data_IF_266234807276
#
_entry.id   IF_266234807276
#
_cell.length_a   1.000
_cell.length_b   1.000
_cell.length_c   1.000
_cell.angle_alpha   90.00
_cell.angle_beta   90.00
_cell.angle_gamma   90.00
#
_symmetry.space_group_name_H-M   'P 1'
#
loop_
_entity.id
_entity.type
_entity.pdbx_description
1 polymer ?
#
# COMPACT_ATOMS: atom_id res chain seq x y z
N UNK A 1 16.60 -56.87 15.17
CA UNK A 1 17.71 -56.94 14.28
C UNK A 1 16.40 -57.36 12.98
N UNK A 2 16.54 -56.33 12.24
CA UNK A 2 16.17 -55.90 10.88
C UNK A 2 16.15 -54.53 10.45
N UNK A 3 16.75 -54.48 9.84
CA UNK A 3 17.32 -53.09 8.70
C UNK A 3 17.06 -53.38 7.75
N UNK A 4 16.39 -52.53 7.03
CA UNK A 4 16.31 -52.33 5.47
C UNK A 4 16.14 -50.97 5.13
N UNK A 5 17.29 -50.28 4.38
CA UNK A 5 17.24 -49.14 3.97
C UNK A 5 17.27 -49.69 2.31
N UNK A 6 15.97 -48.98 1.62
CA UNK A 6 16.17 -48.79 0.26
C UNK A 6 14.86 -47.29 0.07
N UNK A 7 15.76 -46.22 -0.83
CA UNK A 7 16.42 -46.26 -1.90
C UNK A 7 16.29 -45.19 -2.46
N UNK A 8 16.99 -44.67 -2.84
CA UNK A 8 17.10 -43.06 -3.69
C UNK A 8 16.31 -43.50 -5.36
N UNK A 9 15.46 -43.05 -5.54
CA UNK A 9 14.51 -42.89 -6.86
C UNK A 9 14.72 -41.54 -6.75
N UNK A 10 15.54 -41.48 -8.36
CA UNK A 10 15.72 -40.15 -9.01
C UNK A 10 14.62 -40.45 -10.33
N UNK A 11 13.49 -39.24 -10.73
CA UNK A 11 12.76 -39.14 -11.61
C UNK A 11 12.47 -38.43 -12.25
N UNK A 12 13.52 -38.62 -13.35
CA UNK A 12 13.76 -36.87 -14.16
C UNK A 12 12.18 -36.60 -14.73
N UNK A 13 11.60 -35.50 -14.59
CA UNK A 13 10.55 -34.66 -15.62
C UNK A 13 11.40 -33.74 -16.47
N UNK A 14 11.87 -34.08 -17.34
CA UNK A 14 11.98 -32.81 -18.58
C UNK A 14 11.08 -32.33 -18.99
N UNK A 15 11.23 -30.69 -18.39
CA UNK A 15 10.34 -30.04 -19.51
C UNK A 15 10.93 -29.18 -20.76
N UNK A 16 10.63 -30.18 -21.85
CA UNK A 16 11.16 -29.41 -23.27
C UNK A 16 10.75 -28.17 -23.30
N UNK A 17 11.75 -27.24 -23.59
CA UNK A 17 11.60 -26.07 -24.70
C UNK A 17 10.06 -25.97 -25.73
N UNK A 18 10.20 -24.55 -26.35
CA UNK A 18 9.02 -23.95 -27.17
C UNK A 18 8.19 -23.25 -26.94
N UNK A 19 7.39 -22.10 -27.07
CA UNK A 19 8.51 -21.24 -27.77
C UNK A 19 7.63 -20.29 -27.67
N UNK A 20 8.49 -18.55 -28.77
CA UNK A 20 8.23 -17.73 -29.54
C UNK A 20 7.35 -17.04 -28.21
N UNK A 21 8.05 -15.12 -27.89
CA UNK A 21 8.11 -14.27 -29.13
C UNK A 21 7.10 -13.72 -29.16
N UNK A 22 6.72 -12.73 -28.77
CA UNK A 22 5.82 -11.63 -29.18
C UNK A 22 6.79 -10.19 -28.79
N UNK A 23 7.39 -9.87 -29.99
CA UNK A 23 7.67 -8.14 -30.05
C UNK A 23 6.42 -7.86 -30.83
N UNK A 24 6.74 -6.44 -30.66
CA UNK A 24 5.71 -5.38 -32.08
C UNK A 24 4.37 -5.45 -31.18
N UNK A 25 4.17 -4.24 -30.78
CA UNK A 25 3.17 -2.98 -31.43
C UNK A 25 3.98 -1.63 -31.16
N UNK A 26 4.82 -1.68 -31.88
CA UNK A 26 4.79 -0.07 -32.52
C UNK A 26 3.71 0.36 -33.49
N UNK A 27 3.09 1.37 -33.09
CA UNK A 27 2.56 1.92 -34.06
C UNK A 27 2.54 3.84 -34.14
N UNK A 28 3.54 3.76 -34.93
CA UNK A 28 3.57 5.22 -35.33
C UNK A 28 2.52 5.66 -36.81
N UNK A 29 2.16 6.32 -36.60
CA UNK A 29 1.43 7.28 -37.89
C UNK A 29 1.13 8.82 -37.15
N UNK A 30 0.16 9.72 -38.03
CA UNK A 30 1.47 10.83 -38.28
C UNK A 30 1.15 12.08 -38.05
N UNK A 31 1.97 13.48 -37.96
CA UNK A 31 1.67 14.75 -38.12
C UNK A 31 0.59 14.98 -39.06
N UNK A 32 -0.90 16.13 -38.34
CA UNK A 32 -0.44 17.54 -39.60
C UNK A 32 -1.21 18.31 -38.43
N UNK A 33 -0.24 19.67 -38.77
CA UNK A 33 -0.90 20.79 -38.62
C UNK A 33 -1.99 21.51 -37.72
N UNK A 34 -1.68 22.22 -36.25
CA UNK A 34 -2.42 23.29 -36.37
C UNK A 34 -1.29 24.44 -36.14
N UNK A 35 -1.22 25.82 -35.93
CA UNK A 35 0.06 26.85 -35.59
C UNK A 35 0.45 27.16 -34.39
N UNK A 36 1.64 27.07 -34.05
CA UNK A 36 1.95 28.05 -33.42
C UNK A 36 1.63 29.47 -33.82
N UNK A 37 0.76 29.68 -32.67
CA UNK A 37 0.47 31.32 -32.73
C UNK A 37 1.34 32.03 -31.92
N UNK A 38 2.90 31.95 -31.66
CA UNK A 38 3.45 32.95 -31.52
C UNK A 38 3.31 34.29 -30.98
N UNK A 39 2.41 35.07 -30.28
CA UNK A 39 2.44 36.25 -30.04
C UNK A 39 3.55 36.94 -29.43
N UNK A 40 4.46 37.74 -30.17
CA UNK A 40 5.65 38.17 -29.60
C UNK A 40 5.64 39.18 -28.13
N UNK A 41 6.35 38.47 -27.05
CA UNK A 41 6.75 40.38 -26.75
C UNK A 41 6.58 41.56 -26.74
N UNK A 42 5.94 42.66 -25.82
CA UNK A 42 6.26 43.46 -25.78
C UNK A 42 6.33 43.92 -23.91
N UNK A 43 7.33 44.17 -23.68
CA UNK A 43 7.77 44.53 -22.15
C UNK A 43 6.89 45.40 -21.50
N UNK A 44 6.60 45.56 -20.32
CA UNK A 44 6.08 46.60 -19.38
C UNK A 44 6.65 46.20 -18.19
N UNK A 45 7.67 46.84 -17.15
CA UNK A 45 8.25 46.75 -16.23
C UNK A 45 7.27 46.83 -14.90
N UNK A 46 7.35 46.84 -13.70
CA UNK A 46 7.39 47.06 -12.60
C UNK A 46 5.69 47.03 -11.70
N UNK A 47 5.95 45.66 -11.31
CA UNK A 47 5.87 45.63 -10.02
C UNK A 47 5.80 44.19 -9.41
N UNK A 48 6.81 44.23 -8.23
CA UNK A 48 6.60 42.76 -7.13
C UNK A 48 5.29 42.83 -6.43
N UNK A 49 5.33 41.29 -5.63
CA UNK A 49 4.03 40.43 -5.72
C UNK A 49 3.66 40.43 -4.63
N UNK A 50 1.77 40.18 -4.77
CA UNK A 50 0.80 39.59 -4.16
C UNK A 50 0.25 38.39 -4.40
N UNK A 51 0.58 37.28 -4.44
CA UNK A 51 0.43 36.20 -2.93
C UNK A 51 -1.12 35.81 -3.69
N UNK A 52 -0.68 34.36 -3.39
CA UNK A 52 -2.35 33.60 -3.36
C UNK A 52 -2.69 32.86 -5.12
N UNK A 53 -1.58 32.39 -5.78
CA UNK A 53 -1.76 31.15 -6.08
C UNK A 53 -1.69 29.95 -4.95
N UNK A 54 -2.64 29.05 -4.57
CA UNK A 54 -2.91 27.51 -5.06
C UNK A 54 -4.32 26.98 -4.75
N UNK A 55 -4.71 26.83 -6.05
CA UNK A 55 -5.65 25.38 -6.12
C UNK A 55 -4.81 24.27 -6.56
N UNK A 56 -4.21 23.61 -5.67
CA UNK A 56 -3.18 22.41 -6.19
C UNK A 56 -3.85 21.24 -5.63
N UNK A 57 -4.80 20.36 -5.64
CA UNK A 57 -5.73 19.28 -5.56
C UNK A 57 -4.11 18.35 -5.43
N UNK A 58 -3.38 17.54 -4.69
CA UNK A 58 -2.41 16.40 -4.77
C UNK A 58 -0.94 17.05 -4.46
N UNK A 59 -0.75 16.58 -2.99
CA UNK A 59 0.70 16.73 -2.95
C UNK A 59 0.60 15.66 -1.60
N UNK A 60 0.67 14.58 -2.02
CA UNK A 60 1.50 13.52 -1.65
C UNK A 60 3.09 13.87 -1.32
N UNK A 61 3.50 13.67 0.22
CA UNK A 61 5.14 14.08 0.29
C UNK A 61 4.97 15.52 0.73
N UNK A 62 4.86 15.55 2.37
CA UNK A 62 6.07 15.99 3.01
C UNK A 62 6.69 14.40 3.99
N UNK A 63 8.01 13.96 3.35
CA UNK A 63 8.36 12.84 4.06
C UNK A 63 9.58 14.10 4.96
N UNK A 64 9.07 14.11 6.22
CA UNK A 64 9.92 14.37 7.45
C UNK A 64 10.15 13.36 8.32
N UNK A 65 11.01 13.05 8.63
CA UNK A 65 11.44 11.64 9.44
C UNK A 65 10.99 11.46 10.64
N UNK A 66 9.95 11.28 10.79
CA UNK A 66 9.25 11.07 12.09
C UNK A 66 9.21 9.40 12.84
N UNK A 67 10.14 10.05 13.76
CA UNK A 67 10.67 8.87 14.68
C UNK A 67 11.50 7.34 13.67
N UNK A 68 12.24 6.93 14.45
CA UNK A 68 13.61 5.75 14.30
C UNK A 68 12.72 4.88 14.07
N UNK A 69 11.15 4.48 14.37
CA UNK A 69 10.65 3.29 14.60
C UNK A 69 9.72 3.40 13.55
N UNK A 70 9.38 2.53 12.37
CA UNK A 70 8.67 1.64 11.62
C UNK A 70 7.19 1.74 11.93
N UNK A 71 6.23 2.81 12.19
CA UNK A 71 4.62 2.85 12.26
C UNK A 71 4.05 2.62 10.92
N UNK A 72 4.59 2.42 9.92
CA UNK A 72 3.70 1.98 8.72
C UNK A 72 3.27 1.22 8.41
N UNK A 73 3.82 0.14 9.12
CA UNK A 73 3.26 -1.05 9.10
C UNK A 73 2.06 -1.45 9.97
N UNK A 74 1.72 -0.51 11.45
CA UNK A 74 0.79 -0.28 12.11
C UNK A 74 -0.52 0.67 11.47
N UNK A 75 -0.26 1.70 10.81
CA UNK A 75 -0.74 2.68 9.76
C UNK A 75 -1.00 1.89 8.39
N UNK A 76 -1.05 0.75 8.28
CA UNK A 76 -1.38 0.16 7.27
C UNK A 76 -2.42 -1.28 7.37
N UNK A 77 -2.06 -1.37 8.62
CA UNK A 77 -2.95 -2.53 8.95
C UNK A 77 -4.29 -1.97 9.92
N UNK A 78 -4.19 -0.59 10.97
CA UNK A 78 -5.27 0.24 11.12
C UNK A 78 -6.40 0.79 9.80
N UNK A 79 -5.63 1.11 8.70
CA UNK A 79 -6.57 1.64 7.27
C UNK A 79 -7.19 0.52 6.97
N UNK A 80 -6.56 -0.98 6.93
CA UNK A 80 -7.33 -2.00 6.47
C UNK A 80 -8.27 -2.10 7.59
N UNK A 81 -8.41 -2.27 8.39
CA UNK A 81 -9.00 -2.35 9.59
C UNK A 81 -10.60 -1.69 9.10
N UNK A 82 -10.18 -0.12 9.09
CA UNK A 82 -10.81 0.90 9.29
C UNK A 82 -12.09 0.51 7.97
N UNK A 83 -11.71 -0.21 7.16
CA UNK A 83 -12.33 -0.41 5.25
C UNK A 83 -13.04 -1.21 5.44
N UNK A 84 -12.86 -2.24 6.85
CA UNK A 84 -13.86 -3.76 6.95
C UNK A 84 -15.15 -2.91 7.27
N UNK A 85 -16.18 -3.81 6.57
CA UNK A 85 -17.66 -3.42 7.05
C UNK A 85 -18.03 -4.45 8.59
N UNK A 86 -18.35 -4.03 9.52
CA UNK A 86 -18.27 -4.35 10.81
C UNK A 86 -19.48 -5.69 10.67
N UNK A 87 -20.52 -4.92 9.88
CA UNK A 87 -22.39 -5.21 9.37
C UNK A 87 -21.94 -6.88 8.96
N UNK A 88 -20.67 -7.02 8.36
CA UNK A 88 -20.79 -7.63 7.45
C UNK A 88 -20.24 -9.71 8.56
N UNK A 89 -19.51 -9.13 9.71
CA UNK A 89 -19.14 -9.58 10.87
C UNK A 89 -20.14 -10.17 11.76
N UNK A 90 -19.29 -10.84 13.04
CA UNK A 90 -20.09 -11.10 14.25
C UNK A 90 -19.67 -9.84 15.45
N UNK A 91 -20.54 -9.79 15.96
CA UNK A 91 -20.36 -8.65 16.99
C UNK A 91 -19.37 -8.92 17.77
N UNK A 92 -19.09 -10.33 18.40
CA UNK A 92 -17.68 -10.12 19.12
C UNK A 92 -16.30 -10.06 18.45
N UNK A 93 -16.10 -10.96 17.06
CA UNK A 93 -15.45 -10.12 16.08
C UNK A 93 -15.17 -9.03 15.88
N UNK A 94 -15.62 -8.48 15.50
CA UNK A 94 -15.77 -6.85 15.41
C UNK A 94 -15.81 -6.47 16.68
N UNK A 95 -15.79 -6.31 18.02
CA UNK A 95 -15.32 -5.46 18.64
C UNK A 95 -14.30 -5.71 19.09
N UNK A 96 -13.72 -7.18 19.16
CA UNK A 96 -12.15 -7.86 19.18
C UNK A 96 -11.38 -6.64 18.11
N UNK A 97 -11.57 -6.25 17.10
CA UNK A 97 -10.94 -5.94 16.05
C UNK A 97 -11.06 -4.31 16.21
N UNK A 98 -11.73 -3.73 16.65
CA UNK A 98 -11.97 -2.30 17.11
C UNK A 98 -11.83 -2.28 18.71
N UNK A 99 -11.18 -2.67 19.19
CA UNK A 99 -10.43 -2.94 20.37
C UNK A 99 -8.63 -2.49 20.00
N UNK A 100 -8.63 -3.84 19.55
CA UNK A 100 -7.19 -3.46 18.93
C UNK A 100 -6.91 -2.38 17.51
N UNK A 101 -7.85 -1.80 16.87
CA UNK A 101 -7.75 -0.44 16.47
C UNK A 101 -7.33 0.69 17.43
N UNK A 102 -8.25 0.70 18.57
CA UNK A 102 -8.10 2.02 19.30
C UNK A 102 -6.38 1.97 19.88
N UNK A 103 -5.81 0.46 20.49
CA UNK A 103 -4.91 0.29 20.88
C UNK A 103 -3.92 1.14 20.40
N UNK A 104 -3.79 0.28 18.57
CA UNK A 104 -2.93 0.97 17.59
C UNK A 104 -3.31 2.40 17.58
N UNK A 105 -4.03 2.86 17.33
CA UNK A 105 -4.24 4.24 17.24
C UNK A 105 -3.64 5.15 18.57
N UNK A 106 -3.99 4.35 19.79
CA UNK A 106 -3.34 5.34 21.27
C UNK A 106 -1.37 4.99 20.54
N UNK A 107 -1.51 3.86 20.18
CA UNK A 107 0.34 4.00 20.48
C UNK A 107 0.59 4.73 18.70
N UNK A 108 -0.16 5.54 18.46
CA UNK A 108 0.02 6.30 17.32
C UNK A 108 0.44 7.70 18.17
N UNK A 109 -0.82 8.19 19.08
CA UNK A 109 -0.77 9.29 19.67
C UNK A 109 0.43 8.96 20.55
N UNK A 110 1.07 8.22 21.25
CA UNK A 110 2.12 8.00 21.77
C UNK A 110 3.96 8.79 21.25
N UNK A 111 4.32 9.73 21.90
CA UNK A 111 5.64 9.83 21.59
C UNK A 111 6.61 8.51 22.08
N UNK A 112 6.10 8.08 23.21
CA UNK A 112 7.12 7.13 23.81
C UNK A 112 6.73 5.50 23.57
N UNK A 113 5.81 5.52 22.36
CA UNK A 113 5.87 4.07 22.07
C UNK A 113 7.01 2.86 21.27
N UNK A 114 7.41 2.05 21.72
CA UNK A 114 7.61 1.01 21.58
C UNK A 114 7.83 0.56 20.61
N UNK A 115 9.15 0.21 19.39
CA UNK A 115 8.94 -0.70 18.55
C UNK A 115 8.16 -2.29 18.45
N UNK A 116 8.32 -2.67 19.71
CA UNK A 116 7.63 -3.82 20.23
C UNK A 116 5.99 -3.51 20.51
N UNK A 117 5.88 -2.45 20.86
CA UNK A 117 4.16 -2.19 21.52
C UNK A 117 3.95 -2.08 19.87
N UNK A 118 4.09 -1.23 18.95
CA UNK A 118 3.73 -0.92 17.79
C UNK A 118 3.52 -2.38 16.74
N UNK A 119 4.38 -3.54 17.18
CA UNK A 119 4.57 -4.59 15.97
C UNK A 119 3.66 -5.57 16.90
N UNK A 120 3.51 -5.62 18.43
CA UNK A 120 1.99 -6.37 18.80
C UNK A 120 0.78 -6.03 18.58
N UNK A 121 0.75 -4.73 18.73
CA UNK A 121 -0.39 -4.00 18.16
C UNK A 121 -1.16 -4.43 16.55
N UNK A 122 0.16 -3.98 15.58
CA UNK A 122 -0.24 -4.60 14.28
C UNK A 122 -0.27 -5.69 13.88
N UNK A 123 0.44 -6.73 14.80
CA UNK A 123 0.03 -8.14 15.21
C UNK A 123 -1.37 -8.82 15.33
N UNK A 124 -1.54 -7.92 16.43
CA UNK A 124 -2.76 -8.12 16.88
C UNK A 124 -4.04 -7.62 15.94
N UNK A 125 -4.08 -6.82 15.96
CA UNK A 125 -4.90 -6.22 14.16
C UNK A 125 -4.77 -7.51 13.16
N UNK A 126 -3.88 -7.42 12.70
CA UNK A 126 -3.57 -8.42 11.62
C UNK A 126 -4.62 -9.77 12.29
N UNK A 127 -4.53 -10.23 13.53
CA UNK A 127 -4.78 -11.76 13.65
C UNK A 127 -6.39 -11.46 13.86
N UNK A 128 -7.08 -10.59 14.18
CA UNK A 128 -8.16 -10.24 14.32
C UNK A 128 -8.96 -9.74 12.96
N UNK A 129 -8.12 -9.16 11.93
CA UNK A 129 -8.77 -8.82 10.67
C UNK A 129 -9.13 -10.82 9.93
N UNK A 130 -8.13 -11.48 10.17
CA UNK A 130 -7.82 -12.39 9.66
C UNK A 130 -9.18 -13.60 10.81
N UNK A 131 -9.23 -13.64 11.66
CA UNK A 131 -10.60 -14.12 12.76
C UNK A 131 -11.34 -14.10 12.66
N UNK A 132 -11.53 -12.10 11.56
CA UNK A 132 -13.06 -12.17 11.81
C UNK A 132 -13.88 -13.15 11.28
N UNK A 133 -14.98 -13.61 11.88
CA UNK A 133 -16.17 -14.33 11.26
C UNK A 133 -17.38 -14.03 10.74
N UNK A 134 -18.15 -14.31 10.03
CA UNK A 134 -18.96 -13.61 9.30
C UNK A 134 -20.50 -14.34 9.64
N UNK A 135 -20.80 -13.13 9.70
CA UNK A 135 -22.37 -13.36 10.19
C UNK A 135 -23.47 -13.91 9.54
N UNK A 136 -23.85 -15.13 9.67
CA UNK A 136 -25.14 -15.37 9.50
C UNK A 136 -25.97 -15.26 9.71
N UNK A 137 -26.74 -15.47 8.24
CA UNK A 137 -27.79 -14.00 8.75
C UNK A 137 -29.44 -15.28 8.75
#
# INVERSE_FOLDING_TARGET
TNSISVGRGEAATKLAEVSASNKEKTYAAPTVANPVETTPVKTGEVTKPAEKVEEAKDKKEEVTHQDAIDKSKLLTALSRAKKLESKLYTEASAANLQTSIQAGQSLLGKADASEAELSAAESSIQSFIIGLELRSN
#
